data_IF_201260543904
#
_entry.id   IF_201260543904
#
_cell.length_a   1.000
_cell.length_b   1.000
_cell.length_c   1.000
_cell.angle_alpha   90.00
_cell.angle_beta   90.00
_cell.angle_gamma   90.00
#
_symmetry.space_group_name_H-M   'P 1'
#
loop_
_entity.id
_entity.type
_entity.pdbx_description
1 polymer ?
#
# COMPACT_ATOMS: atom_id res chain seq x y z
N UNK A 1 1.00 10.87 24.59
CA UNK A 1 1.61 10.17 22.99
C UNK A 1 0.01 11.02 22.11
N UNK A 2 0.03 12.01 21.65
CA UNK A 2 -1.04 12.42 20.72
C UNK A 2 -1.13 11.16 19.63
N UNK A 3 -2.01 10.51 19.52
CA UNK A 3 -2.32 9.60 18.83
C UNK A 3 -2.78 9.26 17.16
N UNK A 4 -1.34 9.94 16.49
CA UNK A 4 -1.11 10.52 15.29
C UNK A 4 -0.05 9.06 14.51
N UNK A 5 -0.91 8.56 14.03
CA UNK A 5 0.37 7.39 13.02
C UNK A 5 0.51 8.22 11.68
N UNK A 6 1.15 7.19 10.96
CA UNK A 6 2.28 7.91 10.30
C UNK A 6 1.22 7.84 8.70
N UNK A 7 2.02 8.73 7.64
CA UNK A 7 1.38 9.02 6.52
C UNK A 7 1.10 7.15 5.78
N UNK A 8 -0.34 7.13 5.31
CA UNK A 8 -0.27 5.94 4.62
C UNK A 8 -0.57 5.97 2.95
N UNK A 9 -0.12 5.31 2.14
CA UNK A 9 -0.21 5.76 0.99
C UNK A 9 -0.63 4.47 -0.02
N UNK A 10 -2.13 4.48 -0.76
CA UNK A 10 -1.97 3.04 -1.68
C UNK A 10 -1.98 3.67 -3.00
N UNK A 11 -0.97 2.99 -3.61
CA UNK A 11 -0.01 3.49 -5.01
C UNK A 11 -1.26 2.47 -6.12
N UNK A 12 -1.72 2.81 -6.74
CA UNK A 12 -2.45 1.74 -7.67
C UNK A 12 -1.66 1.43 -9.06
N UNK A 13 -0.06 1.25 -8.89
CA UNK A 13 0.39 0.65 -9.46
C UNK A 13 1.12 1.14 -10.67
N UNK A 14 2.05 0.38 -11.83
CA UNK A 14 3.23 0.99 -11.88
C UNK A 14 4.36 2.09 -11.23
N UNK A 15 4.64 1.70 -10.25
CA UNK A 15 5.49 2.55 -9.38
C UNK A 15 6.79 2.55 -10.07
N UNK A 16 7.47 4.00 -9.87
CA UNK A 16 9.04 4.16 -9.94
C UNK A 16 8.91 4.11 -11.58
N UNK A 17 7.60 4.39 -11.87
CA UNK A 17 7.88 5.07 -13.52
C UNK A 17 7.56 6.29 -13.50
N UNK A 18 7.58 7.06 -14.90
CA UNK A 18 7.35 8.47 -15.19
C UNK A 18 6.02 8.78 -15.06
N UNK A 19 5.37 9.75 -14.17
CA UNK A 19 4.23 9.99 -13.61
C UNK A 19 4.32 9.69 -12.26
N UNK A 20 4.61 8.80 -11.39
CA UNK A 20 4.46 8.82 -10.37
C UNK A 20 5.41 9.86 -9.38
N UNK A 21 6.40 10.85 -9.89
CA UNK A 21 6.89 11.80 -9.23
C UNK A 21 6.12 12.67 -8.02
N UNK A 22 5.38 12.86 -8.40
CA UNK A 22 4.24 13.66 -7.64
C UNK A 22 4.25 12.99 -6.34
N UNK A 23 3.56 11.41 -6.53
CA UNK A 23 3.61 11.11 -5.38
C UNK A 23 4.72 10.87 -4.50
N UNK A 24 5.88 10.30 -5.10
CA UNK A 24 6.75 9.81 -4.37
C UNK A 24 7.82 11.05 -3.96
N UNK A 25 7.84 12.28 -4.55
CA UNK A 25 8.06 13.23 -3.70
C UNK A 25 7.39 13.49 -2.60
N UNK A 26 5.98 13.40 -2.39
CA UNK A 26 5.08 13.86 -1.56
C UNK A 26 5.29 12.98 -0.16
N UNK A 27 5.39 11.85 -0.33
CA UNK A 27 5.94 10.68 0.73
C UNK A 27 7.19 10.66 1.01
N UNK A 28 8.56 11.12 -0.06
CA UNK A 28 10.16 11.28 1.23
C UNK A 28 9.43 12.68 1.71
N UNK A 29 9.11 13.90 1.45
CA UNK A 29 8.80 15.24 2.17
C UNK A 29 7.90 14.32 3.51
N UNK A 30 7.13 13.99 3.25
CA UNK A 30 6.31 13.48 4.54
C UNK A 30 7.24 12.51 5.42
N UNK A 31 7.90 11.56 4.99
CA UNK A 31 8.83 10.74 5.81
C UNK A 31 9.82 11.54 6.74
N UNK A 32 10.52 13.17 6.36
CA UNK A 32 11.06 13.39 6.22
C UNK A 32 12.43 12.52 6.65
N UNK A 33 12.75 11.60 5.63
CA UNK A 33 13.70 10.52 5.85
C UNK A 33 14.64 10.74 4.67
N UNK A 34 15.81 10.02 4.77
CA UNK A 34 17.10 10.06 3.66
C UNK A 34 16.83 8.48 3.22
N UNK A 35 15.85 8.28 3.75
CA UNK A 35 15.67 6.15 3.10
C UNK A 35 14.76 5.83 3.09
N UNK A 36 14.65 5.08 1.94
CA UNK A 36 13.17 4.50 1.84
C UNK A 36 13.41 2.95 2.04
N UNK A 37 12.75 1.97 2.70
CA UNK A 37 13.13 0.74 3.03
C UNK A 37 11.93 -0.22 1.77
N UNK A 38 12.30 -0.79 1.16
CA UNK A 38 11.55 -1.49 -0.41
C UNK A 38 11.61 -2.55 0.52
N UNK A 39 10.73 -3.50 0.54
CA UNK A 39 10.26 -4.60 0.49
C UNK A 39 9.57 -5.67 -0.63
N UNK A 40 10.23 -6.46 -1.56
CA UNK A 40 10.02 -6.45 -2.64
C UNK A 40 9.11 -7.90 -2.26
N UNK A 41 8.28 -8.11 -1.24
CA UNK A 41 7.91 -9.50 -0.75
C UNK A 41 7.13 -10.05 -2.04
N UNK A 42 6.17 -9.27 -2.30
CA UNK A 42 5.23 -9.75 -3.30
C UNK A 42 5.80 -10.01 -4.72
N UNK A 43 7.28 -9.64 -4.82
CA UNK A 43 7.55 -9.91 -6.02
C UNK A 43 8.22 -11.04 -6.16
N UNK A 44 8.88 -11.65 -4.75
CA UNK A 44 9.60 -13.25 -4.26
C UNK A 44 9.82 -13.87 -5.61
N UNK A 45 8.67 -14.16 -6.60
CA UNK A 45 9.27 -15.25 -7.61
C UNK A 45 9.46 -14.33 -8.76
N UNK A 46 9.17 -12.82 -9.13
CA UNK A 46 9.60 -11.92 -10.07
C UNK A 46 10.80 -11.27 -10.53
N UNK A 47 11.75 -11.56 -9.34
CA UNK A 47 13.27 -11.10 -9.93
C UNK A 47 13.23 -9.40 -8.79
N UNK A 48 12.89 -10.32 -7.55
CA UNK A 48 12.70 -9.11 -6.39
C UNK A 48 13.95 -8.05 -6.50
N UNK A 49 15.03 -8.49 -6.56
CA UNK A 49 16.43 -7.74 -6.95
C UNK A 49 16.12 -6.62 -7.71
N UNK A 50 15.31 -6.87 -9.31
CA UNK A 50 15.25 -6.10 -10.19
C UNK A 50 14.19 -5.11 -9.80
N UNK A 51 13.10 -5.35 -8.83
CA UNK A 51 12.27 -4.49 -7.63
C UNK A 51 13.23 -3.71 -7.31
N UNK A 52 13.61 -4.01 -6.53
CA UNK A 52 14.73 -3.16 -5.43
C UNK A 52 15.43 -2.29 -6.64
N UNK A 53 16.64 -2.17 -7.37
CA UNK A 53 17.06 -2.13 -8.26
C UNK A 53 16.60 -0.79 -8.95
N UNK A 54 15.05 -1.18 -9.61
CA UNK A 54 14.23 0.01 -10.23
C UNK A 54 14.25 0.83 -8.98
N UNK A 55 13.81 0.76 -7.79
CA UNK A 55 13.54 1.62 -6.67
C UNK A 55 14.36 2.45 -6.07
N UNK A 56 15.88 1.79 -6.10
CA UNK A 56 16.98 2.57 -6.00
C UNK A 56 17.30 3.56 -7.04
N UNK A 57 17.32 3.33 -8.47
CA UNK A 57 17.58 4.43 -9.40
C UNK A 57 16.41 5.54 -9.36
N UNK A 58 15.34 5.01 -8.67
CA UNK A 58 14.42 6.03 -9.00
C UNK A 58 14.12 6.87 -7.83
N UNK A 59 14.43 6.52 -6.71
CA UNK A 59 14.13 7.23 -5.65
C UNK A 59 15.97 8.46 -5.10
N UNK A 60 16.89 7.48 -5.90
CA UNK A 60 18.39 8.41 -6.28
C UNK A 60 17.84 9.59 -6.75
N UNK A 61 17.06 9.52 -8.43
CA UNK A 61 16.71 10.76 -9.31
C UNK A 61 15.51 11.56 -8.27
N UNK A 62 15.01 11.38 -6.99
CA UNK A 62 14.27 12.02 -6.29
C UNK A 62 14.95 12.20 -4.87
N UNK A 63 16.67 12.52 -4.53
CA UNK A 63 17.48 12.88 -3.68
C UNK A 63 17.31 12.15 -2.53
N UNK A 64 16.84 11.13 -2.40
CA UNK A 64 16.46 10.23 -1.55
C UNK A 64 17.30 8.44 -1.57
N UNK A 65 17.20 7.74 -0.85
CA UNK A 65 18.54 6.59 -0.68
C UNK A 65 16.86 5.41 -0.86
N UNK A 66 17.01 4.81 -1.65
CA UNK A 66 16.10 3.17 -1.20
C UNK A 66 16.94 2.12 -0.94
N UNK A 67 16.86 1.34 -0.53
CA UNK A 67 17.06 0.24 0.23
C UNK A 67 16.11 -1.00 0.43
N UNK A 68 16.71 -2.38 -0.36
CA UNK A 68 15.53 -3.09 -0.43
C UNK A 68 16.34 -3.88 1.17
N UNK A 69 15.02 -4.78 1.66
CA UNK A 69 15.33 -5.34 2.62
C UNK A 69 14.93 -6.57 2.21
N UNK A 70 15.01 -7.98 2.43
CA UNK A 70 14.46 -9.35 1.18
C UNK A 70 13.78 -10.12 2.11
N UNK A 71 12.98 -9.77 2.70
CA UNK A 71 11.75 -10.56 3.61
C UNK A 71 10.98 -11.08 2.33
N UNK A 72 11.01 -12.38 1.73
CA UNK A 72 10.49 -12.73 0.37
C UNK A 72 9.95 -14.75 1.20
N UNK A 73 10.37 -14.95 1.98
CA UNK A 73 9.65 -16.45 2.94
C UNK A 73 9.07 -16.09 4.15
N UNK A 74 8.23 -16.73 4.74
CA UNK A 74 8.01 -16.59 6.08
C UNK A 74 8.42 -16.76 7.11
N UNK A 75 9.72 -17.50 7.11
CA UNK A 75 10.72 -18.00 7.46
C UNK A 75 11.71 -16.60 7.53
N UNK A 76 11.54 -15.43 6.67
CA UNK A 76 12.40 -14.36 6.72
C UNK A 76 11.29 -12.95 7.45
N UNK A 77 10.04 -13.35 7.50
CA UNK A 77 9.44 -12.14 7.78
C UNK A 77 9.11 -12.55 10.11
N UNK A 78 9.80 -13.49 9.76
CA UNK A 78 9.63 -14.12 10.96
C UNK A 78 11.23 -13.55 11.75
N UNK A 79 12.19 -13.18 11.09
CA UNK A 79 13.43 -12.99 11.68
C UNK A 79 13.21 -11.52 12.43
N UNK A 80 14.34 -11.55 13.68
CA UNK A 80 13.99 -10.70 14.77
C UNK A 80 14.75 -9.25 13.98
N UNK A 81 16.02 -9.62 13.46
CA UNK A 81 16.73 -8.50 12.60
C UNK A 81 15.79 -7.80 11.79
N UNK A 82 15.27 -8.68 10.88
CA UNK A 82 14.61 -7.89 9.81
C UNK A 82 13.55 -6.96 10.56
N UNK A 83 12.90 -7.50 11.61
CA UNK A 83 11.94 -6.97 12.43
C UNK A 83 12.32 -5.25 13.00
N UNK A 84 13.70 -5.44 13.42
CA UNK A 84 14.46 -4.55 13.80
C UNK A 84 14.44 -3.28 12.95
N UNK A 85 14.88 -3.63 11.93
CA UNK A 85 15.08 -2.85 10.56
C UNK A 85 13.84 -2.28 9.97
N UNK A 86 12.41 -3.18 10.17
CA UNK A 86 11.60 -2.29 9.66
C UNK A 86 11.21 -1.58 10.99
N UNK A 87 11.10 -1.40 12.04
CA UNK A 87 11.05 -0.89 13.20
C UNK A 87 11.32 0.06 13.28
N UNK A 88 13.24 0.70 12.99
CA UNK A 88 13.57 1.67 12.73
C UNK A 88 13.47 2.34 11.62
N UNK A 89 12.59 1.97 10.38
CA UNK A 89 12.47 2.95 8.88
C UNK A 89 11.09 3.53 9.22
N UNK A 90 11.63 5.06 8.93
CA UNK A 90 11.08 5.67 8.53
C UNK A 90 10.00 5.94 7.66
N UNK A 91 10.50 5.41 6.60
CA UNK A 91 9.49 4.98 5.29
C UNK A 91 9.89 3.48 4.47
N UNK A 92 8.85 2.69 4.76
CA UNK A 92 8.17 1.71 4.65
C UNK A 92 7.70 1.51 3.09
N UNK A 93 8.17 1.04 2.05
CA UNK A 93 7.38 0.61 0.73
C UNK A 93 7.35 -0.85 0.18
N UNK A 94 5.73 -1.28 0.18
CA UNK A 94 5.70 -2.71 -0.49
C UNK A 94 5.14 -2.29 -1.51
N UNK A 95 5.96 -3.38 -2.62
CA UNK A 95 6.30 -3.23 -3.97
C UNK A 95 4.99 -4.17 -4.22
N UNK A 96 4.57 -3.74 -5.37
CA UNK A 96 3.44 -4.49 -6.23
C UNK A 96 4.14 -6.35 -6.71
N UNK A 97 3.28 -7.13 -7.24
CA UNK A 97 3.46 -8.49 -7.42
C UNK A 97 2.41 -9.39 -7.07
N UNK A 98 2.50 -10.07 -6.12
CA UNK A 98 1.69 -11.01 -5.67
C UNK A 98 0.57 -10.80 -4.36
N UNK A 99 -0.21 -10.24 -4.27
CA UNK A 99 -0.53 -9.69 -2.91
C UNK A 99 -0.89 -11.04 -2.00
N UNK A 100 -1.58 -12.33 -2.87
CA UNK A 100 -1.87 -13.80 -1.92
C UNK A 100 -0.24 -14.02 -1.13
N UNK A 101 0.84 -14.21 -2.15
CA UNK A 101 1.91 -14.02 -1.65
C UNK A 101 2.52 -12.91 -0.23
N UNK A 102 2.21 -11.93 -0.73
CA UNK A 102 2.69 -10.97 0.30
C UNK A 102 2.05 -11.09 1.62
N UNK A 103 0.73 -11.23 1.74
CA UNK A 103 0.13 -11.94 2.31
C UNK A 103 0.32 -12.74 3.45
N UNK A 104 0.71 -14.10 2.50
CA UNK A 104 1.19 -15.18 3.52
C UNK A 104 2.26 -15.41 4.51
N UNK A 105 2.91 -14.46 3.75
CA UNK A 105 4.73 -14.06 4.20
C UNK A 105 3.99 -13.15 5.50
N UNK A 106 3.68 -11.96 5.42
CA UNK A 106 3.71 -11.40 6.68
C UNK A 106 2.35 -11.42 7.45
N UNK A 107 1.23 -12.12 7.32
CA UNK A 107 0.29 -11.89 8.31
C UNK A 107 0.65 -12.64 9.79
N UNK A 108 0.43 -11.99 10.59
CA UNK A 108 0.92 -12.50 11.79
C UNK A 108 2.58 -12.62 12.16
N UNK A 109 3.61 -11.73 11.41
CA UNK A 109 4.91 -12.24 11.13
C UNK A 109 5.65 -10.63 12.31
N UNK A 110 6.36 -11.57 12.82
CA UNK A 110 7.73 -10.26 13.45
C UNK A 110 7.67 -9.24 12.68
N UNK A 111 7.90 -9.22 10.84
CA UNK A 111 8.25 -8.07 10.53
C UNK A 111 6.98 -7.02 10.18
N UNK A 112 5.55 -7.96 9.68
CA UNK A 112 4.48 -7.40 10.17
C UNK A 112 3.77 -6.33 11.53
N UNK A 113 4.39 -6.84 12.14
CA UNK A 113 4.31 -6.15 13.97
C UNK A 113 5.17 -5.03 13.87
N UNK A 114 6.09 -4.90 13.47
CA UNK A 114 7.32 -4.20 13.28
C UNK A 114 6.75 -3.04 12.47
N UNK A 115 6.19 -3.23 11.43
CA UNK A 115 5.86 -2.18 10.17
C UNK A 115 4.66 -1.30 10.62
N UNK A 116 3.57 -2.07 11.39
CA UNK A 116 2.17 -1.68 12.25
C UNK A 116 3.00 -0.50 13.56
N UNK A 117 4.05 -1.49 14.02
CA UNK A 117 4.73 -0.56 15.33
C UNK A 117 5.49 0.90 14.90
N UNK A 118 6.17 0.82 13.84
CA UNK A 118 6.69 2.13 13.02
C UNK A 118 6.01 2.85 12.16
N UNK A 119 4.49 2.57 11.41
CA UNK A 119 3.61 2.98 11.51
C UNK A 119 3.16 4.04 12.28
N UNK A 120 2.27 3.44 13.88
CA UNK A 120 2.30 4.11 14.84
C UNK A 120 3.29 5.17 15.44
N UNK A 121 4.23 4.69 15.13
CA UNK A 121 5.39 5.70 15.70
C UNK A 121 5.60 6.69 14.40
N UNK A 122 4.95 7.05 13.74
CA UNK A 122 4.62 8.15 13.00
C UNK A 122 5.47 8.24 11.03
N UNK A 123 5.91 6.50 11.08
CA UNK A 123 6.47 6.07 9.74
C UNK A 123 5.58 6.45 8.48
N UNK A 124 5.93 7.05 7.31
CA UNK A 124 5.00 6.67 6.33
C UNK A 124 5.33 5.01 5.85
N UNK A 125 3.81 4.68 5.16
CA UNK A 125 4.38 3.38 4.88
C UNK A 125 2.88 3.57 3.62
N UNK A 126 3.95 2.86 2.50
CA UNK A 126 3.12 2.50 1.18
C UNK A 126 3.38 1.40 0.48
N UNK A 127 2.14 1.24 0.12
CA UNK A 127 2.02 -0.02 -0.87
C UNK A 127 1.59 -0.08 -2.19
N UNK A 128 1.78 -0.36 -3.22
CA UNK A 128 1.81 -0.60 -4.43
C UNK A 128 0.91 -1.57 -4.87
N UNK A 129 0.02 -1.31 -6.04
CA UNK A 129 -0.32 -2.45 -6.65
C UNK A 129 -0.93 -3.80 -5.49
N UNK A 130 -0.34 -4.86 -5.55
CA UNK A 130 0.09 -5.78 -4.71
C UNK A 130 -0.23 -5.17 -3.02
N UNK A 131 0.97 -4.25 -3.07
CA UNK A 131 1.30 -3.79 -1.64
C UNK A 131 -0.27 -3.16 -0.84
N UNK A 132 -0.30 -2.41 -1.97
CA UNK A 132 -2.04 -1.50 -1.90
C UNK A 132 -3.27 -2.25 -0.99
N UNK A 133 -3.29 -3.64 -1.91
CA UNK A 133 -4.14 -4.65 -1.39
C UNK A 133 -4.24 -5.26 -0.21
N UNK A 134 -2.98 -5.58 0.07
CA UNK A 134 -2.91 -6.24 1.73
C UNK A 134 -3.20 -5.42 2.64
N UNK A 135 -3.07 -4.09 2.71
CA UNK A 135 -2.55 -2.95 3.50
C UNK A 135 -4.29 -3.37 4.44
N UNK A 136 -5.52 -3.37 3.48
CA UNK A 136 -6.76 -3.10 4.02
C UNK A 136 -7.59 -4.84 4.42
N UNK A 137 -8.38 -4.31 5.06
CA UNK A 137 -9.15 -5.91 5.22
C UNK A 137 -10.66 -5.41 5.14
N UNK A 138 -11.52 -5.89 4.67
CA UNK A 138 -10.68 -7.22 3.77
C UNK A 138 -10.40 -6.40 2.19
N UNK A 139 -9.31 -7.35 1.68
CA UNK A 139 -8.89 -6.89 0.25
C UNK A 139 -9.28 -7.71 -0.57
N UNK A 140 -9.33 -7.16 -1.92
CA UNK A 140 -9.62 -7.75 -3.31
C UNK A 140 -9.29 -9.15 -4.08
N UNK A 141 -10.10 -9.91 -3.70
CA UNK A 141 -9.30 -11.67 -4.55
C UNK A 141 -9.24 -11.21 -5.72
N UNK A 142 -7.53 -11.10 -5.54
CA UNK A 142 -6.73 -10.62 -7.22
C UNK A 142 -7.38 -11.75 -8.52
N UNK A 143 -7.80 -12.78 -8.12
CA UNK A 143 -8.42 -14.31 -9.33
C UNK A 143 -9.91 -13.52 -9.86
N UNK A 144 -10.56 -13.39 -8.82
CA UNK A 144 -11.82 -12.81 -9.42
C UNK A 144 -12.83 -11.66 -8.61
N UNK A 145 -11.85 -10.53 -8.35
CA UNK A 145 -12.70 -9.80 -7.65
C UNK A 145 -13.75 -9.96 -6.75
N UNK A 146 -13.70 -10.75 -5.71
CA UNK A 146 -14.20 -11.55 -4.60
C UNK A 146 -13.31 -10.46 -3.61
N UNK A 147 -14.17 -10.55 -2.52
CA UNK A 147 -13.42 -9.96 -1.14
C UNK A 147 -12.84 -11.29 -0.16
N UNK A 148 -11.86 -11.09 -0.28
CA UNK A 148 -10.99 -11.99 0.80
C UNK A 148 -10.07 -11.17 1.97
N UNK A 149 -9.34 -11.81 3.04
CA UNK A 149 -8.82 -11.50 4.19
C UNK A 149 -7.86 -10.94 3.74
N UNK A 150 -7.29 -9.80 4.35
CA UNK A 150 -6.41 -8.79 3.99
C UNK A 150 -5.22 -8.96 5.31
N UNK A 151 -4.85 -7.73 5.39
CA UNK A 151 -3.43 -7.85 6.59
C UNK A 151 -3.98 -6.72 7.45
N UNK A 152 -5.16 -6.00 6.89
CA UNK A 152 -5.91 -5.16 8.03
C UNK A 152 -4.96 -3.56 8.70
N UNK A 153 -4.10 -3.07 7.96
CA UNK A 153 -3.58 -1.94 8.76
C UNK A 153 -5.04 -0.60 8.10
N UNK A 154 -5.47 -0.97 7.69
CA UNK A 154 -7.10 -0.13 7.46
C UNK A 154 -8.19 -1.18 7.12
N UNK A 155 -9.00 -0.98 7.95
CA UNK A 155 -10.53 -1.81 7.92
C UNK A 155 -11.13 -1.05 7.27
N UNK A 156 -12.48 -1.70 6.80
CA UNK A 156 -14.01 -1.01 6.36
C UNK A 156 -13.66 -0.37 4.51
N UNK A 157 -12.43 -0.76 4.19
CA UNK A 157 -11.85 -0.56 2.98
C UNK A 157 -11.28 -1.32 2.15
N UNK A 158 -11.39 -1.31 0.84
CA UNK A 158 -10.57 -2.26 0.15
C UNK A 158 -9.95 -1.73 -1.52
N UNK A 159 -9.62 -1.88 -1.70
CA UNK A 159 -8.15 -1.32 -2.73
C UNK A 159 -8.26 -1.92 -4.10
N UNK A 160 -8.82 -1.54 -5.20
CA UNK A 160 -8.44 -2.11 -6.88
C UNK A 160 -7.51 -1.21 -7.09
N UNK A 161 -6.36 -1.56 -7.17
CA UNK A 161 -5.22 -0.90 -8.17
C UNK A 161 -5.57 -1.04 -9.55
N UNK A 162 -4.84 -0.47 -10.40
CA UNK A 162 -4.92 -0.58 -11.75
C UNK A 162 -6.15 0.03 -12.20
N UNK A 163 -7.04 0.82 -11.47
CA UNK A 163 -8.28 1.11 -12.04
C UNK A 163 -8.42 2.16 -12.96
N UNK A 164 -9.55 1.51 -14.17
CA UNK A 164 -9.36 1.88 -15.45
C UNK A 164 -8.62 1.32 -16.46
N UNK A 165 -7.15 0.19 -16.11
CA UNK A 165 -7.00 -0.73 -16.58
C UNK A 165 -7.39 -2.03 -16.54
N UNK A 166 -7.54 -2.30 -15.61
CA UNK A 166 -8.64 -3.50 -14.47
C UNK A 166 -9.58 -4.32 -15.68
N UNK A 167 -9.82 -5.50 -15.34
CA UNK A 167 -10.93 -6.03 -16.34
C UNK A 167 -12.13 -5.82 -15.51
N UNK A 168 -12.99 -4.90 -16.23
CA UNK A 168 -14.41 -4.39 -15.99
C UNK A 168 -14.92 -4.80 -15.07
N UNK A 169 -15.27 -6.15 -15.61
CA UNK A 169 -15.83 -7.39 -14.92
C UNK A 169 -15.80 -7.28 -13.67
N UNK A 170 -14.38 -7.62 -13.49
CA UNK A 170 -13.45 -7.59 -11.88
C UNK A 170 -14.00 -6.73 -10.97
N UNK A 171 -13.99 -5.50 -11.55
CA UNK A 171 -13.91 -4.51 -11.00
C UNK A 171 -15.67 -4.16 -10.67
N UNK A 172 -16.45 -4.56 -11.21
CA UNK A 172 -18.27 -4.44 -11.49
C UNK A 172 -18.34 -5.26 -10.23
N UNK A 173 -17.75 -6.95 -9.65
CA UNK A 173 -17.58 -7.64 -9.05
C UNK A 173 -17.37 -7.26 -7.61
N UNK A 174 -16.02 -6.54 -7.89
CA UNK A 174 -16.07 -6.19 -6.58
C UNK A 174 -16.47 -5.20 -5.94
N UNK A 175 -17.16 -3.95 -6.43
CA UNK A 175 -18.27 -3.26 -6.02
C UNK A 175 -19.17 -3.75 -5.58
N UNK A 176 -19.70 -4.92 -6.83
CA UNK A 176 -21.16 -5.50 -6.36
C UNK A 176 -21.50 -6.71 -5.13
N UNK A 177 -20.16 -7.20 -4.37
CA UNK A 177 -20.09 -7.94 -4.03
C UNK A 177 -19.56 -7.67 -2.03
N UNK A 178 -19.23 -6.16 -2.49
CA UNK A 178 -18.90 -5.43 -0.95
C UNK A 178 -20.35 -5.30 -0.31
N UNK A 179 -20.00 -5.65 1.15
CA UNK A 179 -21.00 -4.72 2.20
C UNK A 179 -21.29 -3.36 1.81
N UNK A 180 -22.83 -3.19 1.99
CA UNK A 180 -23.73 -1.71 2.25
C UNK A 180 -22.39 -0.78 2.80
N UNK A 181 -21.93 -0.89 3.57
CA UNK A 181 -20.94 0.00 4.67
C UNK A 181 -19.59 -0.34 4.10
N UNK A 182 -18.96 -1.06 3.11
CA UNK A 182 -17.66 -1.33 2.89
C UNK A 182 -17.20 -0.19 1.48
N UNK A 183 -16.27 0.66 1.86
CA UNK A 183 -15.69 1.48 0.72
C UNK A 183 -15.12 0.66 -0.18
N UNK A 184 -15.54 0.67 -1.37
CA UNK A 184 -14.41 -0.11 -2.52
C UNK A 184 -13.53 1.03 -3.49
N UNK A 185 -12.00 1.12 -3.49
CA UNK A 185 -11.70 2.37 -3.91
C UNK A 185 -10.89 1.74 -4.98
N UNK A 186 -10.78 2.48 -6.16
CA UNK A 186 -10.34 2.37 -7.44
C UNK A 186 -9.15 3.56 -7.53
N UNK A 187 -7.75 2.84 -7.43
CA UNK A 187 -7.09 3.79 -7.31
C UNK A 187 -6.21 3.60 -8.99
N UNK A 188 -5.97 4.39 -9.74
CA UNK A 188 -5.88 4.14 -11.17
C UNK A 188 -3.88 4.47 -11.15
N UNK A 189 -3.39 3.96 -12.19
CA UNK A 189 -1.62 3.63 -12.24
C UNK A 189 -0.64 4.94 -12.23
N UNK A 190 0.20 5.14 -11.06
CA UNK A 190 1.10 6.35 -11.20
C UNK A 190 -0.03 7.30 -9.91
N UNK A 191 -0.84 6.97 -9.84
CA UNK A 191 -1.77 7.70 -9.20
C UNK A 191 -1.86 7.12 -7.56
N UNK A 192 -2.13 7.40 -6.18
CA UNK A 192 -2.33 7.18 -4.47
C UNK A 192 -3.76 8.11 -3.76
N UNK A 193 -4.35 7.24 -3.71
CA UNK A 193 -4.75 7.13 -1.86
C UNK A 193 -3.88 7.63 -0.75
N UNK A 194 -3.68 8.71 -0.47
CA UNK A 194 -2.91 9.19 0.75
C UNK A 194 -3.83 9.45 2.10
N UNK A 195 -3.46 8.64 3.36
CA UNK A 195 -4.19 8.83 4.11
C UNK A 195 -2.89 9.97 5.24
N UNK A 196 -3.58 10.93 5.39
CA UNK A 196 -3.04 12.18 6.56
C UNK A 196 -2.73 11.54 8.03
N UNK A 197 -1.95 11.81 9.02
CA UNK A 197 -1.75 12.04 10.45
C UNK A 197 -3.22 11.87 11.38
N UNK A 198 -3.90 13.28 10.73
CA UNK A 198 -5.03 13.55 10.89
C UNK A 198 -6.27 12.73 10.55
N UNK A 199 -6.40 11.57 10.00
CA UNK A 199 -7.18 10.57 9.74
C UNK A 199 -7.65 11.12 8.27
N UNK A 200 -7.58 12.71 7.76
CA UNK A 200 -7.80 13.44 6.07
C UNK A 200 -7.83 12.16 5.23
N UNK A 201 -7.95 12.19 4.06
CA UNK A 201 -7.20 11.41 2.73
C UNK A 201 -7.80 12.45 1.57
N UNK A 202 -6.42 12.38 0.47
CA UNK A 202 -6.46 12.69 -0.48
C UNK A 202 -5.68 12.08 -2.05
N UNK A 203 -6.46 12.42 -2.85
CA UNK A 203 -5.85 11.54 -3.88
C UNK A 203 -4.18 12.10 -4.24
N UNK A 204 -3.71 12.17 -5.00
CA UNK A 204 -2.07 12.66 -5.67
C UNK A 204 -2.07 11.42 -7.17
N UNK A 205 -2.14 12.30 -7.75
CA UNK A 205 -1.41 11.92 -9.29
C UNK A 205 -2.57 12.44 -10.43
N UNK A 206 -2.41 11.83 -11.50
CA UNK A 206 -3.27 13.25 -12.91
C UNK A 206 -4.47 12.29 -12.98
N UNK A 207 -4.87 11.00 -12.39
CA UNK A 207 -6.43 10.42 -12.49
C UNK A 207 -6.83 10.22 -11.64
N UNK A 208 -8.22 10.64 -11.83
CA UNK A 208 -9.08 10.46 -10.43
C UNK A 208 -9.37 8.83 -9.42
N UNK A 209 -8.92 9.15 -7.99
CA UNK A 209 -9.26 7.88 -7.35
C UNK A 209 -10.94 8.06 -7.08
N UNK A 210 -11.80 7.15 -7.38
CA UNK A 210 -13.25 6.48 -7.61
C UNK A 210 -13.19 5.97 -6.08
N UNK A 211 -13.78 6.71 -5.17
CA UNK A 211 -14.96 5.71 -3.97
C UNK A 211 -16.43 5.03 -4.52
N UNK A 212 -16.64 3.86 -4.30
CA UNK A 212 -18.16 3.00 -4.09
C UNK A 212 -18.43 3.07 -2.80
N UNK A 213 -19.44 3.33 -2.49
CA UNK A 213 -20.12 2.75 -1.14
C UNK A 213 -21.64 2.37 -1.68
N UNK A 214 -21.93 1.03 -1.20
CA UNK A 214 -23.37 0.71 -1.17
C UNK A 214 -23.37 -0.22 -3.58
N UNK A 215 -22.19 -0.17 -3.56
CA UNK A 215 -22.38 -0.14 -5.42
C UNK A 215 -22.06 1.26 -5.86
N UNK A 216 -22.66 2.57 -4.92
CA UNK A 216 -22.37 4.37 -5.33
C UNK A 216 -21.39 5.03 -5.59
N UNK A 217 -20.80 5.54 -6.23
CA UNK A 217 -19.91 6.60 -6.44
C UNK A 217 -20.25 7.45 -5.39
N UNK A 218 -19.22 7.85 -4.72
CA UNK A 218 -18.91 8.93 -3.83
C UNK A 218 -18.10 9.40 -3.65
N UNK A 219 -17.55 10.94 -2.94
CA UNK A 219 -16.35 11.58 -2.91
C UNK A 219 -15.28 10.62 -1.59
N UNK A 220 -14.26 11.59 -1.39
CA UNK A 220 -12.93 11.06 -0.79
C UNK A 220 -13.69 11.33 0.74
N UNK A 221 -14.30 11.87 1.23
CA UNK A 221 -15.33 12.47 2.20
C UNK A 221 -15.79 11.42 3.14
N UNK A 222 -16.31 10.21 2.44
CA UNK A 222 -17.35 9.31 2.85
C UNK A 222 -16.12 8.12 3.36
N UNK A 223 -14.75 8.52 2.75
CA UNK A 223 -13.58 7.36 3.41
C UNK A 223 -13.28 7.65 5.05
N UNK A 224 -13.46 9.34 5.34
CA UNK A 224 -13.35 9.53 6.61
C UNK A 224 -14.22 8.69 7.95
N UNK A 225 -15.52 8.48 7.79
CA UNK A 225 -16.27 7.58 8.27
C UNK A 225 -16.03 5.77 8.81
N UNK A 226 -15.25 5.48 8.53
CA UNK A 226 -14.73 4.10 8.25
C UNK A 226 -13.49 3.58 9.01
N UNK A 227 -12.73 4.65 9.32
CA UNK A 227 -11.36 4.42 9.76
C UNK A 227 -11.13 4.05 11.35
N UNK A 228 -11.03 2.83 11.74
CA UNK A 228 -10.39 2.00 12.84
C UNK A 228 -9.13 1.15 12.45
#
# INVERSE_FOLDING_TARGET
MDGRCGVLAFVGGAEWTDGCQAVDRALVAAADAAEVTVLPTAAAFEHPEKAVATAEAWFAGLGCRARGLMVLTRGDAQDEQLAADVRASRFLYLSGGSPMHLRSVLKGSAVWTALVEAWLAGAVVAGSSAGAMVLTDPMVDPRGGALTVGLGLVTGMAVVPHFGHENAEKVHRSITLAAADLAVVGVPERCALVRQPDGTWQAIGDEPVRVFVGGEPVGLDALARGGR
#
